data_IF_776917404363
#
_entry.id   IF_776917404363
#
_cell.length_a   1.000
_cell.length_b   1.000
_cell.length_c   1.000
_cell.angle_alpha   90.00
_cell.angle_beta   90.00
_cell.angle_gamma   90.00
#
_symmetry.space_group_name_H-M   'P 1'
#
loop_
_entity.id
_entity.type
_entity.pdbx_description
1 polymer ?
#
# COMPACT_ATOMS: atom_id res chain seq x y z
N UNK A 1 45.70 6.93 -35.82
CA UNK A 1 45.25 7.95 -36.27
C UNK A 1 43.93 8.03 -36.19
N UNK A 2 42.93 9.05 -35.75
CA UNK A 2 41.63 9.57 -35.77
C UNK A 2 40.35 8.35 -35.77
N UNK A 3 39.47 8.63 -34.61
CA UNK A 3 38.36 8.35 -33.94
C UNK A 3 37.72 8.85 -34.64
N UNK A 4 36.44 8.27 -34.94
CA UNK A 4 35.18 8.85 -35.25
C UNK A 4 34.02 7.82 -33.97
N UNK A 5 33.81 8.44 -33.01
CA UNK A 5 32.80 7.96 -32.00
C UNK A 5 31.57 8.24 -32.06
N UNK A 6 30.64 7.87 -33.14
CA UNK A 6 29.05 8.56 -33.22
C UNK A 6 28.32 8.25 -32.06
N UNK A 7 28.48 9.24 -31.35
CA UNK A 7 27.14 8.70 -30.01
C UNK A 7 25.75 9.39 -30.37
N UNK A 8 25.27 7.89 -31.14
CA UNK A 8 23.86 7.71 -30.86
C UNK A 8 23.04 8.12 -29.73
N UNK A 9 22.61 9.10 -29.34
CA UNK A 9 21.48 9.20 -28.01
C UNK A 9 20.43 7.75 -28.13
N UNK A 10 20.81 6.91 -27.33
CA UNK A 10 19.68 6.50 -26.79
C UNK A 10 19.23 6.57 -25.88
N UNK A 11 17.58 7.52 -26.17
CA UNK A 11 16.86 7.39 -25.17
C UNK A 11 16.20 5.83 -24.54
N UNK A 12 16.79 5.78 -23.47
CA UNK A 12 16.37 4.39 -22.78
C UNK A 12 14.86 4.95 -22.64
N UNK A 13 14.28 4.22 -23.06
CA UNK A 13 12.64 4.06 -22.56
C UNK A 13 13.04 2.81 -21.77
N UNK A 14 12.96 3.03 -20.27
CA UNK A 14 12.92 1.78 -19.53
C UNK A 14 11.83 1.03 -19.71
N UNK A 15 11.80 0.02 -20.64
CA UNK A 15 10.50 -0.88 -20.09
C UNK A 15 10.42 -0.88 -19.32
N UNK A 16 9.45 -1.29 -18.51
CA UNK A 16 9.25 -2.14 -17.40
C UNK A 16 9.47 -3.95 -17.00
N UNK A 17 10.29 -3.70 -16.40
CA UNK A 17 11.32 -4.87 -16.42
C UNK A 17 10.22 -5.60 -15.55
N UNK A 18 10.50 -7.10 -15.87
CA UNK A 18 9.70 -7.74 -14.98
C UNK A 18 9.88 -8.11 -13.77
N UNK A 19 11.44 -7.53 -13.12
CA UNK A 19 11.83 -7.19 -12.11
C UNK A 19 11.22 -6.18 -11.56
N UNK A 20 10.84 -4.89 -11.76
CA UNK A 20 9.76 -4.30 -11.60
C UNK A 20 8.82 -4.28 -10.61
N UNK A 21 8.18 -5.66 -10.93
CA UNK A 21 6.60 -6.26 -11.02
C UNK A 21 7.13 -7.19 -9.60
N UNK A 22 7.92 -7.85 -9.67
CA UNK A 22 8.71 -8.53 -8.70
C UNK A 22 8.95 -7.75 -7.44
N UNK A 23 9.90 -6.48 -7.94
CA UNK A 23 10.45 -5.88 -6.38
C UNK A 23 9.10 -4.61 -5.92
N UNK A 24 7.94 -4.74 -6.67
CA UNK A 24 6.82 -4.07 -5.49
C UNK A 24 6.21 -4.73 -5.42
N UNK A 25 5.94 -6.22 -5.68
CA UNK A 25 5.59 -7.47 -4.34
C UNK A 25 6.41 -7.78 -3.37
N UNK A 26 7.29 -7.64 -3.40
CA UNK A 26 8.63 -7.32 -2.67
C UNK A 26 8.28 -6.77 -1.30
N UNK A 27 8.47 -4.72 -1.92
CA UNK A 27 8.30 -4.28 -1.12
C UNK A 27 6.59 -4.34 -0.19
N UNK A 28 5.86 -4.27 -1.09
CA UNK A 28 4.33 -4.69 0.05
C UNK A 28 4.70 -5.91 0.74
N UNK A 29 5.42 -7.06 0.45
CA UNK A 29 5.61 -8.44 1.44
C UNK A 29 6.19 -7.43 2.57
N UNK A 30 7.29 -6.77 2.23
CA UNK A 30 8.43 -6.52 3.51
C UNK A 30 7.53 -5.37 4.31
N UNK A 31 6.55 -4.58 3.72
CA UNK A 31 5.79 -3.87 4.87
C UNK A 31 4.62 -4.35 5.52
N UNK A 32 3.94 -5.50 4.98
CA UNK A 32 2.62 -6.52 5.42
C UNK A 32 4.04 -7.15 6.53
N UNK A 33 4.80 -7.33 6.46
CA UNK A 33 5.74 -8.16 7.47
C UNK A 33 6.15 -7.30 8.45
N UNK A 34 6.70 -6.47 8.17
CA UNK A 34 6.77 -5.20 9.24
C UNK A 34 5.92 -4.85 10.24
N UNK A 35 4.58 -4.44 9.21
CA UNK A 35 3.21 -4.47 10.30
C UNK A 35 3.38 -5.52 11.02
N UNK A 36 3.12 -7.12 10.63
CA UNK A 36 3.17 -8.03 11.18
C UNK A 36 4.21 -8.15 12.73
N UNK A 37 4.98 -8.22 12.52
CA UNK A 37 6.21 -8.03 13.29
C UNK A 37 6.13 -7.15 14.37
N UNK A 38 5.58 -5.93 14.25
CA UNK A 38 5.35 -5.21 15.31
C UNK A 38 6.49 -3.91 15.06
N UNK A 39 7.07 -4.02 13.82
CA UNK A 39 8.61 -3.51 13.62
C UNK A 39 8.05 -1.85 13.19
N UNK A 40 7.28 -0.98 14.08
CA UNK A 40 6.24 0.24 13.12
C UNK A 40 7.84 0.94 13.36
N UNK A 41 8.72 1.34 13.96
CA UNK A 41 9.77 2.20 13.85
C UNK A 41 10.87 1.99 12.62
N UNK A 42 11.07 0.62 12.12
CA UNK A 42 11.14 0.03 10.73
C UNK A 42 10.19 0.47 9.77
N UNK A 43 8.95 0.43 9.71
CA UNK A 43 8.14 0.80 9.19
C UNK A 43 7.89 2.04 8.66
N UNK A 44 8.30 3.03 9.38
CA UNK A 44 8.43 4.44 8.80
C UNK A 44 9.21 4.72 7.80
N UNK A 45 10.07 3.88 7.36
CA UNK A 45 11.05 3.79 6.12
C UNK A 45 10.18 3.58 4.93
N UNK A 46 9.62 2.69 5.09
CA UNK A 46 8.63 2.72 3.85
C UNK A 46 7.54 3.37 4.08
N UNK A 47 7.51 4.58 3.98
CA UNK A 47 6.67 5.97 3.83
C UNK A 47 7.43 6.94 3.00
N UNK A 48 6.55 7.26 1.56
CA UNK A 48 6.93 8.25 0.77
C UNK A 48 7.88 9.21 1.80
N UNK A 49 8.98 10.18 1.05
CA UNK A 49 9.37 11.45 1.50
C UNK A 49 8.52 12.53 2.02
N UNK A 50 7.25 12.70 1.44
CA UNK A 50 6.40 13.56 1.88
C UNK A 50 5.63 13.09 3.14
N UNK A 51 5.45 11.97 3.15
CA UNK A 51 4.53 11.21 4.66
C UNK A 51 5.59 11.64 5.68
N UNK A 52 6.94 11.35 5.11
CA UNK A 52 8.00 11.34 6.33
C UNK A 52 7.82 12.80 6.81
N UNK A 53 8.06 14.18 5.91
CA UNK A 53 7.19 15.53 6.26
C UNK A 53 6.41 15.98 7.39
N UNK A 54 5.23 15.03 7.22
CA UNK A 54 3.58 15.22 7.71
C UNK A 54 3.66 14.95 8.90
N UNK A 55 4.37 13.73 9.45
CA UNK A 55 4.28 13.06 10.33
C UNK A 55 5.54 12.38 11.18
N UNK A 56 6.07 12.59 12.45
CA UNK A 56 7.41 12.04 12.81
C UNK A 56 7.38 10.62 13.11
N UNK A 57 8.72 10.19 13.31
CA UNK A 57 9.16 8.59 13.66
C UNK A 57 8.56 7.82 14.61
N UNK A 58 8.45 8.90 15.79
CA UNK A 58 7.73 8.21 16.83
C UNK A 58 6.12 8.49 17.20
N UNK A 59 5.74 9.45 16.55
CA UNK A 59 4.24 9.70 16.34
C UNK A 59 3.54 8.71 15.56
N UNK A 60 3.91 8.15 14.40
CA UNK A 60 3.67 6.71 13.07
C UNK A 60 3.89 5.68 14.42
N UNK A 61 5.04 5.51 14.47
CA UNK A 61 4.95 4.50 15.39
C UNK A 61 4.24 4.15 16.72
N UNK A 62 3.74 5.05 17.44
CA UNK A 62 3.10 5.53 18.89
C UNK A 62 1.53 5.09 18.01
N UNK A 63 0.82 5.82 17.15
CA UNK A 63 -0.27 5.35 16.77
C UNK A 63 -0.57 4.11 16.00
N UNK A 64 0.66 3.50 15.96
CA UNK A 64 0.44 1.74 14.69
C UNK A 64 0.34 0.94 16.86
N UNK A 65 1.17 0.99 17.52
CA UNK A 65 1.10 0.71 18.81
C UNK A 65 -0.24 0.72 19.22
N UNK A 66 -1.08 1.64 19.23
CA UNK A 66 -2.54 1.77 20.08
C UNK A 66 -3.60 0.54 19.36
N UNK A 67 -3.09 0.32 18.01
CA UNK A 67 -3.81 -0.37 17.49
C UNK A 67 -3.38 -2.19 17.38
N UNK A 68 -2.29 -2.35 17.79
CA UNK A 68 -2.04 -3.47 17.94
C UNK A 68 -2.29 -4.46 18.88
N UNK A 69 -3.52 -4.36 19.39
CA UNK A 69 -4.23 -5.25 19.95
C UNK A 69 -5.59 -5.56 19.65
N UNK A 70 -6.01 -4.43 18.33
CA UNK A 70 -7.13 -4.39 17.86
C UNK A 70 -7.32 -5.28 16.99
N UNK A 71 -6.79 -6.03 16.30
CA UNK A 71 -6.05 -7.47 15.30
C UNK A 71 -4.76 -8.01 15.30
N UNK A 72 -4.88 -9.24 14.97
CA UNK A 72 -3.55 -10.06 14.62
C UNK A 72 -3.68 -10.66 13.10
N UNK A 73 -2.88 -9.70 12.58
CA UNK A 73 -2.73 -10.30 10.78
C UNK A 73 -2.13 -11.19 10.85
N UNK A 74 -3.07 -12.37 9.95
CA UNK A 74 -2.83 -13.09 9.33
C UNK A 74 -1.52 -13.75 8.35
N UNK A 75 -2.43 -12.92 7.10
CA UNK A 75 -1.79 -12.92 5.65
C UNK A 75 -1.76 -11.97 4.85
N UNK A 76 -1.27 -11.33 3.84
CA UNK A 76 -1.82 -10.89 2.68
C UNK A 76 -1.58 -11.83 1.21
N UNK A 77 -2.77 -11.53 0.29
CA UNK A 77 -2.45 -11.82 -0.91
C UNK A 77 -2.16 -10.45 -2.02
N UNK A 78 -1.32 -10.14 -2.76
CA UNK A 78 -0.77 -9.28 -3.56
C UNK A 78 -1.16 -10.08 -4.63
N UNK A 79 -1.55 -9.04 -5.63
CA UNK A 79 -2.30 -9.41 -7.36
C UNK A 79 -0.73 -8.86 -7.84
N UNK A 80 -1.25 -8.73 -8.96
CA UNK A 80 0.01 -8.42 -10.52
C UNK A 80 0.28 -6.94 -10.05
N UNK A 81 1.58 -6.41 -10.14
CA UNK A 81 1.55 -4.88 -9.49
C UNK A 81 1.32 -4.58 -11.33
N UNK A 82 1.00 -3.44 -11.53
CA UNK A 82 1.02 -2.56 -12.50
C UNK A 82 1.85 -1.16 -12.24
N UNK A 83 2.66 -1.66 -12.86
CA UNK A 83 3.99 -0.44 -12.65
C UNK A 83 3.98 0.71 -14.42
N UNK A 84 4.37 2.16 -13.88
CA UNK A 84 4.04 3.17 -15.13
C UNK A 84 5.49 3.92 -14.50
N UNK A 85 6.60 3.88 -14.87
CA UNK A 85 8.38 4.22 -14.62
C UNK A 85 7.91 4.18 -13.21
N UNK A 86 8.32 5.54 -12.49
CA UNK A 86 8.35 5.27 -10.67
C UNK A 86 7.36 5.16 -9.88
N UNK A 87 5.97 4.83 -10.60
CA UNK A 87 4.83 4.69 -9.85
C UNK A 87 4.21 3.29 -9.95
N UNK A 88 3.34 2.78 -8.83
CA UNK A 88 3.00 1.68 -9.01
C UNK A 88 1.85 1.22 -8.71
N UNK A 89 0.38 0.53 -9.10
CA UNK A 89 -0.31 0.41 -8.25
C UNK A 89 -0.62 -1.53 -8.12
N UNK A 90 -1.21 -1.74 -7.11
CA UNK A 90 -1.31 -3.34 -6.75
C UNK A 90 -2.89 -3.13 -5.85
N UNK A 91 -3.23 -4.53 -6.29
CA UNK A 91 -4.85 -4.75 -5.30
C UNK A 91 -3.83 -5.70 -4.60
N UNK A 92 -4.76 -5.45 -2.92
CA UNK A 92 -4.19 -6.40 -2.53
C UNK A 92 -5.30 -7.13 -0.98
N UNK A 93 -5.48 -7.95 -0.92
CA UNK A 93 -6.43 -8.74 0.64
C UNK A 93 -5.35 -8.80 1.21
N UNK A 94 -5.76 -7.96 2.68
CA UNK A 94 -5.25 -8.45 4.06
C UNK A 94 -5.76 -9.09 4.92
N UNK A 95 -5.29 -10.30 5.67
CA UNK A 95 -6.29 -11.15 6.19
C UNK A 95 -5.81 -11.14 8.02
N UNK A 96 -6.75 -10.48 8.59
CA UNK A 96 -6.42 -10.76 10.09
C UNK A 96 -7.79 -11.24 11.00
N UNK A 97 -7.68 -11.74 12.09
CA UNK A 97 -8.60 -12.03 13.27
C UNK A 97 -8.72 -10.25 14.01
N UNK A 98 -9.97 -10.00 14.08
CA UNK A 98 -9.96 -9.19 14.93
C UNK A 98 -10.61 -9.29 16.21
N UNK A 99 -9.79 -8.61 17.31
CA UNK A 99 -10.20 -8.77 18.57
C UNK A 99 -11.83 -8.30 18.92
N UNK A 100 -12.46 -8.79 20.25
CA UNK A 100 -13.66 -8.17 20.68
C UNK A 100 -13.89 -7.08 20.43
N UNK A 101 -14.95 -6.17 20.02
CA UNK A 101 -16.36 -7.05 20.90
C UNK A 101 -16.54 -7.70 19.25
N UNK A 102 -15.89 -7.97 18.40
CA UNK A 102 -16.35 -8.72 16.86
C UNK A 102 -16.00 -10.13 16.94
N UNK A 103 -14.56 -10.66 17.55
CA UNK A 103 -13.88 -12.13 17.74
C UNK A 103 -13.96 -13.01 16.49
N UNK A 104 -13.39 -12.35 15.03
CA UNK A 104 -13.91 -12.71 13.87
C UNK A 104 -13.11 -12.19 13.10
N UNK A 105 -12.69 -13.08 12.28
CA UNK A 105 -11.95 -13.12 11.04
C UNK A 105 -12.44 -11.96 10.03
N UNK A 106 -11.57 -11.35 9.85
CA UNK A 106 -11.70 -9.61 8.91
C UNK A 106 -10.47 -9.99 7.67
N UNK A 107 -11.34 -9.27 6.70
CA UNK A 107 -10.27 -9.40 5.29
C UNK A 107 -10.60 -7.46 4.98
N UNK A 108 -9.16 -6.89 4.60
CA UNK A 108 -9.25 -6.05 3.63
C UNK A 108 -8.73 -6.01 2.09
N UNK A 109 -9.73 -5.42 1.49
CA UNK A 109 -9.28 -5.35 0.39
C UNK A 109 -9.28 -3.95 0.11
N UNK A 110 -7.80 -3.38 -0.16
CA UNK A 110 -7.22 -2.26 -0.37
C UNK A 110 -6.40 -2.25 -1.97
N UNK A 111 -6.62 -1.27 -2.40
CA UNK A 111 -6.04 -0.56 -3.78
C UNK A 111 -4.60 0.39 -3.46
N UNK A 112 -3.27 -0.51 -3.16
CA UNK A 112 -1.95 0.15 -2.90
C UNK A 112 -1.44 0.81 -3.84
N UNK A 113 -1.23 2.39 -3.75
CA UNK A 113 -0.04 2.95 -4.63
C UNK A 113 1.20 3.32 -4.05
N UNK A 114 2.51 2.99 -5.05
CA UNK A 114 3.55 2.76 -4.45
C UNK A 114 4.16 4.20 -5.48
N UNK A 115 5.49 4.66 -4.89
CA UNK A 115 6.50 5.20 -5.55
C UNK A 115 7.89 5.12 -5.77
N UNK A 116 8.59 5.08 -6.43
CA UNK A 116 9.85 5.02 -6.72
C UNK A 116 10.71 5.89 -5.96
N UNK A 117 11.29 6.09 -4.50
CA UNK A 117 12.29 6.96 -4.09
C UNK A 117 13.49 6.51 -3.80
N UNK A 118 15.02 7.13 -4.13
CA UNK A 118 15.92 6.98 -3.43
C UNK A 118 15.87 5.42 -4.25
N UNK A 119 15.60 4.80 -5.05
CA UNK A 119 15.87 3.49 -5.91
C UNK A 119 15.04 2.33 -5.45
N UNK A 120 14.23 2.84 -3.97
CA UNK A 120 13.22 2.23 -3.45
C UNK A 120 12.10 2.37 -3.54
N UNK A 121 11.29 1.12 -3.73
CA UNK A 121 9.57 1.29 -3.80
C UNK A 121 8.77 1.69 -1.82
N UNK A 122 7.97 2.67 -2.30
CA UNK A 122 7.35 3.24 -1.07
C UNK A 122 5.85 3.37 -0.93
N UNK A 123 5.40 2.90 -0.10
CA UNK A 123 3.80 2.96 0.03
C UNK A 123 2.98 4.22 0.31
N UNK A 124 2.16 4.64 -0.51
CA UNK A 124 1.54 5.94 -0.67
C UNK A 124 0.37 5.51 0.06
N UNK A 125 -0.50 4.41 0.48
CA UNK A 125 -1.75 4.55 0.97
C UNK A 125 -1.64 4.70 2.29
N UNK A 126 -1.48 5.48 3.26
CA UNK A 126 -1.12 5.93 4.70
C UNK A 126 -2.55 6.34 4.60
N UNK A 127 -3.60 7.53 4.02
CA UNK A 127 -4.88 7.92 3.98
C UNK A 127 -5.18 8.44 2.95
N UNK A 128 -6.28 8.72 2.94
CA UNK A 128 -7.07 9.41 1.55
C UNK A 128 -6.36 10.49 1.25
N UNK A 129 -6.06 11.49 2.09
CA UNK A 129 -5.60 12.90 1.42
C UNK A 129 -4.21 12.58 0.81
N UNK A 130 -3.32 12.00 0.87
CA UNK A 130 -2.03 11.34 0.70
C UNK A 130 -2.16 10.83 -0.68
N UNK A 131 -3.81 9.46 -0.98
CA UNK A 131 -4.16 8.93 -2.34
C UNK A 131 -3.87 10.32 -3.06
N UNK A 132 -4.98 10.87 -2.43
CA UNK A 132 -5.66 12.09 -3.24
C UNK A 132 -4.56 13.04 -3.92
N UNK A 133 -3.55 13.13 -3.42
CA UNK A 133 -2.60 14.78 -3.46
C UNK A 133 -1.55 13.54 -4.55
N UNK A 134 -1.48 12.56 -4.25
CA UNK A 134 -0.69 11.18 -5.14
C UNK A 134 -1.08 11.52 -6.57
N UNK A 135 -2.48 10.95 -7.12
CA UNK A 135 -3.25 11.08 -7.77
C UNK A 135 -3.39 12.35 -8.18
N UNK A 136 -3.57 13.54 -7.93
CA UNK A 136 -3.31 14.87 -8.31
C UNK A 136 -1.98 15.23 -8.75
N UNK A 137 -1.18 15.04 -8.29
CA UNK A 137 0.12 15.13 -8.62
C UNK A 137 0.64 14.27 -9.96
N UNK A 138 -0.06 13.29 -10.28
CA UNK A 138 0.21 12.20 -10.99
C UNK A 138 -0.95 12.00 -12.33
N UNK A 139 -1.65 13.26 -13.31
CA UNK A 139 -2.88 12.92 -13.74
C UNK A 139 -2.85 11.68 -14.75
N UNK A 140 -1.82 11.50 -15.52
CA UNK A 140 -2.13 10.11 -16.64
C UNK A 140 -1.96 8.81 -15.73
N UNK A 141 -1.11 8.94 -14.50
CA UNK A 141 -1.19 7.44 -13.96
C UNK A 141 -2.88 7.74 -12.97
N UNK A 142 -3.15 8.40 -12.56
CA UNK A 142 -4.59 8.63 -12.21
C UNK A 142 -5.62 8.31 -12.80
N UNK A 143 -5.56 8.39 -14.02
CA UNK A 143 -6.47 8.12 -15.31
C UNK A 143 -6.66 7.02 -15.79
N UNK A 144 -5.30 6.11 -15.57
CA UNK A 144 -5.61 4.54 -15.84
C UNK A 144 -5.71 3.80 -14.78
N UNK A 145 -5.37 4.16 -13.28
CA UNK A 145 -5.74 3.45 -12.53
C UNK A 145 -6.43 4.66 -11.20
N UNK A 146 -7.74 4.87 -11.57
CA UNK A 146 -8.51 5.34 -10.40
C UNK A 146 -8.66 4.41 -9.04
N UNK A 147 -8.96 6.05 -8.24
CA UNK A 147 -9.05 4.95 -6.88
C UNK A 147 -10.09 4.23 -6.52
N UNK A 148 -9.87 3.16 -5.87
CA UNK A 148 -11.02 2.23 -5.26
C UNK A 148 -11.02 2.33 -4.27
N UNK A 149 -12.55 2.40 -3.51
CA UNK A 149 -12.55 2.51 -1.94
C UNK A 149 -12.27 0.94 -1.74
N UNK A 150 -11.75 1.43 -0.45
CA UNK A 150 -11.37 0.34 0.49
C UNK A 150 -12.84 -0.40 0.67
N UNK A 151 -12.76 -1.92 0.83
CA UNK A 151 -13.41 -2.81 1.17
C UNK A 151 -13.60 -3.77 2.09
N UNK A 152 -14.00 -3.37 3.46
CA UNK A 152 -13.65 -4.41 4.59
C UNK A 152 -15.20 -5.29 4.79
N UNK A 153 -14.45 -7.11 4.95
CA UNK A 153 -15.35 -8.30 4.89
C UNK A 153 -15.07 -8.56 6.64
N UNK A 154 -15.81 -8.83 7.24
CA UNK A 154 -16.00 -10.00 8.36
C UNK A 154 -16.68 -11.14 7.61
N UNK A 155 -15.99 -12.33 8.58
CA UNK A 155 -16.29 -13.64 8.23
C UNK A 155 -17.33 -14.38 9.70
N UNK A 156 -19.01 -14.14 8.98
CA UNK A 156 -19.80 -14.51 10.09
C UNK A 156 -20.84 -15.55 9.70
N UNK A 157 -20.78 -16.38 10.44
CA UNK A 157 -21.78 -18.36 9.77
C UNK A 157 -20.85 -18.70 8.69
N UNK A 158 -19.25 -18.71 8.67
CA UNK A 158 -18.60 -19.58 8.01
C UNK A 158 -18.34 -18.42 6.11
N UNK A 159 -19.50 -17.62 6.42
CA UNK A 159 -19.84 -16.37 4.99
C UNK A 159 -18.80 -14.88 4.97
N UNK A 160 -18.22 -14.68 3.44
CA UNK A 160 -17.48 -13.02 3.98
C UNK A 160 -18.28 -12.27 3.92
N UNK A 161 -18.83 -11.49 5.02
CA UNK A 161 -19.72 -10.72 4.74
C UNK A 161 -19.06 -8.85 4.43
N UNK A 162 -19.60 -8.36 3.90
CA UNK A 162 -18.69 -6.89 3.49
C UNK A 162 -19.31 -5.78 4.54
N UNK A 163 -18.48 -5.02 5.12
CA UNK A 163 -19.02 -3.97 5.92
C UNK A 163 -18.90 -2.90 5.52
N UNK A 164 -20.08 -2.24 5.68
CA UNK A 164 -20.26 -0.97 5.25
C UNK A 164 -20.05 -0.10 6.46
N UNK A 165 -18.63 -0.02 6.42
CA UNK A 165 -18.42 1.40 7.96
C UNK A 165 -19.15 2.79 8.04
N UNK A 166 -20.19 3.00 7.26
CA UNK A 166 -21.47 4.15 6.96
C UNK A 166 -22.57 2.93 7.53
N UNK A 167 -22.91 1.90 7.80
CA UNK A 167 -23.71 1.45 8.15
C UNK A 167 -24.14 1.17 9.55
N UNK A 168 -23.22 1.61 10.29
CA UNK A 168 -23.47 1.68 11.99
C UNK A 168 -23.56 2.75 12.35
N UNK A 169 -24.23 3.51 11.73
CA UNK A 169 -25.85 4.39 12.27
C UNK A 169 -26.78 3.84 12.42
N UNK A 170 -27.55 2.21 12.21
CA UNK A 170 -28.59 2.24 13.01
C UNK A 170 -28.26 1.25 14.24
N UNK A 171 -28.37 1.14 15.10
CA UNK A 171 -28.77 0.49 16.22
C UNK A 171 -29.80 -0.34 15.67
N UNK A 172 -29.78 -1.71 16.19
CA UNK A 172 -30.45 -2.90 16.15
C UNK A 172 -31.82 -2.28 16.65
N UNK A 173 -32.92 -2.65 16.48
CA UNK A 173 -34.06 -2.01 16.67
C UNK A 173 -34.51 -3.36 17.69
#
# INVERSE_FOLDING_TARGET
LCCFVSSGIASRRKGIAPSDQSDVRAAVQLIFDQLKAGQYEALYDSLPSSSRSRITRDRFAAALQRSRNLYQLDRIEIGAPRVSGNLAVVDTVMYAHIAPPFDADGKLVVQQYLVREEGGWRVATGDRATIDRFLKSNPAFARRFPIKPPRVFIKQNGNWNEFDPRGLRQPPK
#
